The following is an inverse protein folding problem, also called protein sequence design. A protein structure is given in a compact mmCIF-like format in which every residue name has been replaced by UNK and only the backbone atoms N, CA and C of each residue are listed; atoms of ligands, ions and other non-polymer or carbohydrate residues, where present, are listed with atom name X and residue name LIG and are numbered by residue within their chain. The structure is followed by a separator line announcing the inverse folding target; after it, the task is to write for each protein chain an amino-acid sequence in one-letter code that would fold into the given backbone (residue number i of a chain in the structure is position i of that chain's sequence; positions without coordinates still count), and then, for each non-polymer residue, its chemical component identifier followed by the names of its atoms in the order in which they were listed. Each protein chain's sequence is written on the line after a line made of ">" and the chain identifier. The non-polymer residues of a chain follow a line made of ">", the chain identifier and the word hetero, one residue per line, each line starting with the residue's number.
data_IF_417795452836
#
_entry.id   IF_417795452836
#
_cell.length_a   1.000
_cell.length_b   1.000
_cell.length_c   1.000
_cell.angle_alpha   90.00
_cell.angle_beta   90.00
_cell.angle_gamma   90.00
#
_symmetry.space_group_name_H-M   'P 1'
#
loop_
_entity.id
_entity.type
_entity.pdbx_description
1 polymer ?
#
# COMPACT_ATOMS: atom_id res chain seq x y z
N UNK A 1 -2.30 1.90 -14.06
CA UNK A 1 -0.98 2.73 -13.68
C UNK A 1 -0.02 1.29 -13.48
N UNK A 2 1.10 1.74 -13.80
CA UNK A 2 2.33 0.77 -13.41
C UNK A 2 2.89 1.35 -11.93
N UNK A 3 2.30 -0.18 -11.31
CA UNK A 3 3.10 -0.04 -9.96
C UNK A 3 4.41 -1.16 -9.83
N UNK A 4 5.27 -0.45 -8.74
CA UNK A 4 6.69 -0.92 -9.15
C UNK A 4 7.53 -1.00 -7.40
N UNK A 5 7.87 -1.95 -7.03
CA UNK A 5 8.26 -2.43 -5.98
C UNK A 5 9.98 -2.80 -5.93
N UNK A 6 10.86 -1.79 -5.30
CA UNK A 6 12.12 -2.37 -5.38
C UNK A 6 12.25 -3.19 -4.04
N UNK A 7 13.12 -4.02 -4.41
CA UNK A 7 13.95 -4.83 -3.27
C UNK A 7 15.61 -4.08 -3.53
N UNK A 8 16.09 -3.71 -2.57
CA UNK A 8 17.36 -3.32 -2.48
C UNK A 8 18.97 -4.59 -1.72
N UNK A 9 19.84 -4.46 -1.71
CA UNK A 9 20.81 -4.99 -1.18
C UNK A 9 21.96 -3.81 -0.52
N UNK A 10 21.77 -3.15 0.29
CA UNK A 10 22.25 -2.43 0.83
C UNK A 10 21.58 -1.01 0.26
N UNK A 11 22.74 -0.29 -0.28
CA UNK A 11 22.41 0.75 -0.65
C UNK A 11 21.55 0.49 -2.71
N UNK A 12 22.23 -0.62 -3.12
CA UNK A 12 21.49 -0.87 -4.64
C UNK A 12 20.60 -1.58 -4.59
N UNK A 13 19.53 -1.12 -6.16
CA UNK A 13 18.53 -2.16 -6.55
C UNK A 13 18.98 -3.59 -6.78
N UNK A 14 18.58 -4.16 -6.43
CA UNK A 14 19.06 -5.41 -6.73
C UNK A 14 17.85 -6.70 -7.35
N UNK A 15 16.68 -5.92 -7.25
CA UNK A 15 15.39 -6.92 -7.97
C UNK A 15 14.15 -5.75 -8.27
N UNK A 16 13.61 -5.50 -9.22
CA UNK A 16 12.31 -4.32 -9.12
C UNK A 16 10.84 -5.17 -9.56
N UNK A 17 10.23 -5.68 -8.69
CA UNK A 17 8.75 -6.13 -9.12
C UNK A 17 7.88 -4.99 -9.48
N UNK A 18 7.28 -5.68 -10.62
CA UNK A 18 6.18 -4.18 -11.48
C UNK A 18 5.34 -4.57 -11.26
N UNK A 19 3.50 -4.39 -11.56
CA UNK A 19 2.51 -4.80 -11.12
C UNK A 19 1.84 -3.55 -12.20
N UNK A 20 0.57 -3.93 -13.28
CA UNK A 20 -0.07 -2.80 -13.97
C UNK A 20 -1.28 -2.90 -13.63
N UNK A 21 -2.42 -3.70 -13.29
CA UNK A 21 -3.88 -3.75 -12.73
C UNK A 21 -3.54 -4.52 -11.62
N UNK A 22 -3.84 -4.43 -10.42
CA UNK A 22 -4.71 -5.46 -9.16
C UNK A 22 -6.02 -5.17 -8.71
N UNK A 23 -7.11 -5.84 -9.05
CA UNK A 23 -8.18 -6.10 -7.64
C UNK A 23 -7.63 -6.03 -6.63
N UNK A 24 -8.12 -4.80 -6.10
CA UNK A 24 -8.25 -4.89 -4.38
C UNK A 24 -9.35 -5.64 -3.97
N UNK A 25 -9.59 -6.48 -3.34
CA UNK A 25 -10.46 -7.09 -2.58
C UNK A 25 -11.12 -5.94 -1.62
N UNK A 26 -12.15 -5.77 -1.42
CA UNK A 26 -13.03 -4.62 -0.48
C UNK A 26 -12.94 -4.99 0.96
N UNK A 27 -12.88 -6.17 1.28
CA UNK A 27 -12.67 -6.48 3.10
C UNK A 27 -11.03 -5.24 3.10
N UNK A 28 -10.21 -5.43 2.02
CA UNK A 28 -8.58 -4.63 2.53
C UNK A 28 -9.27 -3.37 2.44
N UNK A 29 -9.59 -2.71 1.78
CA UNK A 29 -9.94 -1.34 1.93
C UNK A 29 -10.80 -0.85 2.67
N UNK A 30 -11.85 -1.78 3.43
CA UNK A 30 -12.32 -1.32 5.04
C UNK A 30 -11.61 -2.28 6.14
N UNK A 31 -10.42 -2.98 6.09
CA UNK A 31 -9.90 -2.67 7.02
C UNK A 31 -8.80 -1.83 7.33
N UNK A 32 -7.53 -1.02 6.17
CA UNK A 32 -7.52 0.26 5.77
C UNK A 32 -8.37 1.31 6.40
N UNK A 33 -9.55 1.54 5.94
CA UNK A 33 -10.30 2.51 6.69
C UNK A 33 -10.47 2.61 8.07
N UNK A 34 -10.48 1.10 8.42
CA UNK A 34 -11.29 1.03 9.89
C UNK A 34 -9.71 1.66 10.84
N UNK A 35 -8.69 1.59 10.24
CA UNK A 35 -7.15 2.13 10.68
C UNK A 35 -7.16 3.69 11.16
N UNK A 36 -7.39 4.13 10.11
CA UNK A 36 -7.10 5.32 9.15
C UNK A 36 -8.38 6.28 9.96
N UNK A 37 -7.81 7.36 11.33
CA UNK A 37 -8.61 8.72 11.47
C UNK A 37 -7.75 9.68 10.79
N UNK A 38 -8.79 9.90 9.78
CA UNK A 38 -8.37 11.25 8.67
C UNK A 38 -8.13 12.66 9.24
N UNK A 39 -8.78 12.55 10.87
CA UNK A 39 -8.71 14.00 11.53
C UNK A 39 -7.73 13.89 11.83
N UNK A 40 -6.67 12.90 11.98
CA UNK A 40 -5.81 12.77 13.29
C UNK A 40 -4.31 12.68 12.15
N UNK A 41 -4.34 12.58 10.76
CA UNK A 41 -3.18 13.07 9.89
C UNK A 41 -2.59 14.42 9.85
N UNK A 42 -2.77 15.21 10.91
CA UNK A 42 -1.84 16.83 11.13
C UNK A 42 -0.69 15.97 11.87
N UNK A 43 -0.64 15.01 12.70
CA UNK A 43 -0.12 14.41 13.67
C UNK A 43 1.16 13.48 13.71
N UNK A 44 2.67 13.97 13.55
CA UNK A 44 3.10 13.20 13.03
C UNK A 44 3.32 11.48 13.88
N UNK A 45 3.21 11.64 15.23
CA UNK A 45 3.13 10.61 16.15
C UNK A 45 1.89 9.77 15.91
N UNK A 46 0.71 10.36 15.25
CA UNK A 46 -0.44 9.49 15.21
C UNK A 46 -0.25 8.77 13.76
N UNK A 47 0.50 9.40 12.63
CA UNK A 47 1.03 8.81 11.08
C UNK A 47 1.40 7.99 11.37
N UNK A 48 2.33 7.83 12.62
CA UNK A 48 3.45 6.85 12.84
C UNK A 48 2.81 5.75 13.34
N UNK A 49 1.62 5.71 14.27
CA UNK A 49 0.71 4.82 14.67
C UNK A 49 -0.08 4.38 13.55
N UNK A 50 -0.91 4.92 13.07
CA UNK A 50 -1.30 4.37 11.73
C UNK A 50 -0.51 3.89 10.43
N UNK A 51 0.53 3.77 10.59
CA UNK A 51 1.66 2.89 9.83
C UNK A 51 2.03 1.40 10.38
N UNK A 52 2.17 1.75 11.57
CA UNK A 52 2.26 0.36 12.24
C UNK A 52 1.08 -0.30 12.57
N UNK A 53 0.17 0.09 12.36
CA UNK A 53 -1.37 -0.89 12.14
C UNK A 53 -1.36 -1.15 10.91
N UNK A 54 -1.10 0.14 9.87
CA UNK A 54 -1.48 -0.39 8.60
C UNK A 54 -0.12 -2.05 7.87
N UNK A 55 1.01 -2.17 8.66
CA UNK A 55 1.78 -2.76 8.52
C UNK A 55 1.26 -4.03 7.76
N UNK A 56 0.41 -4.97 8.96
CA UNK A 56 0.12 -6.29 8.63
C UNK A 56 -0.96 -6.04 7.87
N UNK A 57 -1.49 -5.52 7.39
CA UNK A 57 -2.81 -4.76 6.21
C UNK A 57 -2.55 -5.07 4.83
N UNK A 58 -1.00 -4.24 5.07
CA UNK A 58 -0.39 -3.91 3.47
C UNK A 58 0.79 -5.28 3.17
N UNK A 59 1.19 -5.82 4.18
CA UNK A 59 2.59 -7.01 3.99
C UNK A 59 1.78 -8.12 3.02
N UNK A 60 0.23 -8.47 3.27
CA UNK A 60 -0.22 -9.61 2.09
C UNK A 60 -0.89 -9.24 1.11
N UNK A 61 -0.98 -7.51 1.19
CA UNK A 61 -1.70 -6.65 -0.19
C UNK A 61 -0.72 -6.49 -1.12
N UNK A 62 0.79 -6.54 -0.75
CA UNK A 62 1.60 -6.25 -1.30
C UNK A 62 2.58 -7.67 -2.06
N UNK A 63 1.91 -8.46 -1.35
CA UNK A 63 2.44 -9.87 -2.16
C UNK A 63 1.25 -10.59 -3.07
N UNK A 64 0.15 -9.87 -2.88
CA UNK A 64 -1.28 -10.39 -3.57
C UNK A 64 -0.62 -9.34 -4.96
N UNK A 65 -0.31 -7.96 -4.80
CA UNK A 65 -0.01 -7.16 -5.56
C UNK A 65 0.97 -7.77 -6.81
N UNK A 66 2.17 -8.17 -6.28
CA UNK A 66 3.98 -8.18 -6.83
C UNK A 66 4.24 -10.13 -5.84
N UNK A 67 3.18 -10.83 -7.14
CA UNK A 67 3.61 -12.22 -7.12
C UNK A 67 4.49 -12.84 -7.07
N UNK A 68 5.17 -13.41 -6.30
CA UNK A 68 6.55 -14.13 -5.70
C UNK A 68 7.06 -13.24 -4.75
N UNK A 69 6.87 -11.82 -4.41
CA UNK A 69 7.78 -11.18 -3.15
C UNK A 69 7.46 -12.31 -2.32
N UNK A 70 8.57 -12.20 -1.52
CA UNK A 70 8.82 -12.98 0.06
C UNK A 70 9.30 -11.95 1.32
N UNK A 71 8.58 -12.73 2.15
CA UNK A 71 8.83 -11.54 3.96
C UNK A 71 9.97 -10.92 3.36
N UNK A 72 11.39 -11.88 3.50
CA UNK A 72 12.28 -11.08 3.19
C UNK A 72 13.17 -9.84 2.58
N UNK A 73 12.35 -10.11 1.30
CA UNK A 73 12.71 -9.05 0.53
C UNK A 73 11.58 -8.11 0.50
N UNK A 74 10.54 -7.89 1.40
CA UNK A 74 9.98 -6.76 2.01
C UNK A 74 10.38 -6.15 2.96
N UNK A 75 11.65 -6.89 3.75
CA UNK A 75 12.00 -5.69 4.89
C UNK A 75 13.43 -5.14 4.39
N UNK A 76 13.61 -5.47 2.99
CA UNK A 76 14.66 -5.00 2.09
C UNK A 76 14.20 -3.41 1.15
N UNK A 77 12.97 -3.51 1.23
CA UNK A 77 12.52 -2.74 0.38
C UNK A 77 12.29 -1.30 1.24
N UNK A 78 12.28 0.29 0.50
CA UNK A 78 12.91 1.54 1.46
C UNK A 78 11.26 2.34 1.42
N UNK A 79 10.90 2.16 2.58
CA UNK A 79 9.55 3.03 3.92
C UNK A 79 9.47 4.04 2.67
N UNK A 80 10.03 5.13 2.52
CA UNK A 80 10.20 6.34 1.23
C UNK A 80 9.02 5.94 -0.19
N UNK A 81 9.63 4.83 -0.54
CA UNK A 81 9.13 4.23 -1.58
C UNK A 81 7.62 3.38 -2.01
N UNK A 82 7.70 2.79 0.02
CA UNK A 82 6.28 1.77 -0.04
C UNK A 82 4.95 3.19 0.19
N UNK A 83 5.57 4.26 1.07
CA UNK A 83 4.06 5.42 1.41
C UNK A 83 3.46 5.93 -0.11
N UNK A 84 4.35 6.14 -0.91
CA UNK A 84 3.92 6.68 -2.23
C UNK A 84 3.11 5.64 -2.88
N UNK A 85 3.39 4.20 -2.76
CA UNK A 85 2.79 3.08 -3.62
C UNK A 85 1.38 2.80 -2.86
N UNK A 86 1.46 2.74 -1.57
CA UNK A 86 0.38 3.10 -0.70
C UNK A 86 -0.36 4.30 -0.92
N UNK A 87 -0.31 5.68 -1.33
CA UNK A 87 -1.20 6.50 -1.54
C UNK A 87 -1.63 5.80 -2.57
N UNK A 88 -0.74 5.36 -3.66
CA UNK A 88 -1.66 5.42 -5.15
C UNK A 88 -2.20 4.04 -4.93
N UNK A 89 -1.91 3.02 -4.21
CA UNK A 89 -3.44 2.09 -4.15
C UNK A 89 -4.84 2.66 -3.23
N UNK A 90 -4.58 3.40 -2.05
CA UNK A 90 -5.48 4.16 -1.61
C UNK A 90 -6.66 4.63 -2.45
N UNK A 91 -5.45 5.83 -2.99
CA UNK A 91 -6.73 6.70 -4.06
C UNK A 91 -7.34 5.96 -5.42
N UNK A 92 -6.13 5.24 -5.72
CA UNK A 92 -7.06 3.95 -6.60
C UNK A 92 -8.52 3.36 -5.96
N UNK A 93 -8.29 2.93 -4.53
CA UNK A 93 -9.59 2.13 -4.13
C UNK A 93 -10.92 3.27 -3.78
N UNK A 94 -10.22 4.64 -3.31
CA UNK A 94 -11.63 5.59 -3.30
C UNK A 94 -11.84 5.74 -4.15
N UNK A 95 -10.87 5.81 -5.36
CA UNK A 95 -11.67 6.67 -6.84
C UNK A 95 -12.84 5.44 -7.45
N UNK A 96 -12.57 3.96 -7.56
CA UNK A 96 -13.54 2.74 -7.31
C UNK A 96 -14.55 2.75 -6.86
N UNK A 97 -14.52 3.59 -5.42
CA UNK A 97 -15.44 3.78 -4.73
C UNK A 97 -16.73 4.49 -4.96
N UNK A 98 -15.84 6.00 -5.55
CA UNK A 98 -16.91 6.98 -5.58
C UNK A 98 -16.91 7.22 -7.36
N UNK A 99 -16.07 6.04 -7.86
CA UNK A 99 -16.82 5.67 -9.45
C UNK A 99 -18.21 5.28 -9.61
N UNK A 100 -18.76 4.47 -8.41
CA UNK A 100 -19.98 4.00 -8.35
C UNK A 100 -20.79 4.27 -7.66
N UNK A 101 -20.69 5.43 -7.38
CA UNK A 101 -21.77 6.09 -6.50
C UNK A 101 -22.21 7.56 -7.43
N UNK A 102 -21.50 7.47 -8.89
CA UNK A 102 -22.18 8.52 -10.20
C UNK A 102 -23.18 7.54 -10.63
N UNK A 103 -23.54 6.23 -10.57
CA UNK A 103 -24.59 5.64 -11.56
C UNK A 103 -25.95 5.47 -10.22
N UNK A 104 -26.78 6.08 -10.14
CA UNK A 104 -27.90 5.80 -9.30
C UNK A 104 -28.57 6.82 -9.45
#
# INVERSE_FOLDING_TARGET
>A
MELKLNIYNGKAIEKTYRAETFDIMFGTVEDLLNIIDLEKLNSETEIAKIVIKAIPILKPLLKEVFEGVTNDELRRTKVKELIPLFINIFVFALKELNSNSSKN
#
